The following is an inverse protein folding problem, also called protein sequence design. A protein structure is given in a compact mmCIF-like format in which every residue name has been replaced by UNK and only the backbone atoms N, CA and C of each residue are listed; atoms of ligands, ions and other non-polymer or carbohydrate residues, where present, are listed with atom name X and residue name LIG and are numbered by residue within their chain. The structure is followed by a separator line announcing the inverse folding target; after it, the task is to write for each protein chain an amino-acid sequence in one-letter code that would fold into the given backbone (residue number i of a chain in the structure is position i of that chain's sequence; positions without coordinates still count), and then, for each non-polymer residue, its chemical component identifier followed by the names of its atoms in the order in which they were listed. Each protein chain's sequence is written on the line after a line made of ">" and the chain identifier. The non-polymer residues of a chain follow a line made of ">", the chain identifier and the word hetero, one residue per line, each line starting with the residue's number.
data_IF_596497108765
#
_entry.id   IF_596497108765
#
_cell.length_a   1.000
_cell.length_b   1.000
_cell.length_c   1.000
_cell.angle_alpha   90.00
_cell.angle_beta   90.00
_cell.angle_gamma   90.00
#
_symmetry.space_group_name_H-M   'P 1'
#
loop_
_entity.id
_entity.type
_entity.pdbx_description
1 polymer ?
#
# COMPACT_ATOMS: atom_id res chain seq x y z
N UNK A 1 -25.20 26.26 1.06
CA UNK A 1 -23.63 25.82 0.79
C UNK A 1 -22.47 25.89 1.26
N UNK A 2 -22.30 24.28 1.40
CA UNK A 2 -21.26 24.20 2.29
C UNK A 2 -21.03 22.94 1.99
N UNK A 3 -19.93 22.15 1.58
CA UNK A 3 -20.06 21.01 1.48
C UNK A 3 -19.61 19.74 2.00
N UNK A 4 -20.63 18.82 1.64
CA UNK A 4 -20.56 17.96 2.68
C UNK A 4 -18.59 16.92 2.40
N UNK A 5 -18.09 17.28 3.34
CA UNK A 5 -16.95 16.64 2.97
C UNK A 5 -17.12 15.12 3.21
N UNK A 6 -17.32 14.70 1.82
CA UNK A 6 -17.31 13.25 2.07
C UNK A 6 -16.10 12.62 2.72
N UNK A 7 -16.11 12.39 3.90
CA UNK A 7 -15.16 11.38 5.05
C UNK A 7 -14.96 10.14 4.42
N UNK A 8 -13.57 10.15 4.06
CA UNK A 8 -12.76 9.41 3.44
C UNK A 8 -12.69 7.53 4.13
N UNK A 9 -13.68 7.01 4.32
CA UNK A 9 -14.36 5.99 5.54
C UNK A 9 -13.23 5.06 5.19
N UNK A 10 -12.42 4.75 4.49
CA UNK A 10 -10.93 3.99 4.48
C UNK A 10 -9.80 4.55 4.64
N UNK A 11 -10.13 5.62 4.27
CA UNK A 11 -8.91 6.39 4.78
C UNK A 11 -9.00 6.69 6.94
N UNK A 12 -10.28 7.03 7.13
CA UNK A 12 -10.23 6.77 8.70
C UNK A 12 -10.41 5.15 9.10
N UNK A 13 -10.67 4.33 8.59
CA UNK A 13 -11.15 3.01 8.69
C UNK A 13 -9.14 2.43 8.60
N UNK A 14 -8.88 3.22 8.18
CA UNK A 14 -6.80 2.83 8.30
C UNK A 14 -5.96 3.33 8.88
N UNK A 15 -6.33 4.63 9.83
CA UNK A 15 -5.62 5.07 10.38
C UNK A 15 -4.83 6.21 9.48
N UNK A 16 -5.31 6.90 7.93
CA UNK A 16 -4.88 7.65 7.06
C UNK A 16 -5.27 9.04 7.18
N UNK A 17 -6.50 9.30 7.75
CA UNK A 17 -6.96 10.47 7.67
C UNK A 17 -6.28 11.13 8.95
N UNK A 18 -5.86 12.67 9.01
CA UNK A 18 -5.20 13.52 9.62
C UNK A 18 -3.26 13.37 9.94
N UNK A 19 -3.08 12.52 8.88
CA UNK A 19 -1.66 12.64 8.93
C UNK A 19 -1.13 13.51 8.13
N UNK A 20 0.30 14.09 8.75
CA UNK A 20 0.58 15.43 8.47
C UNK A 20 1.97 15.54 7.84
N UNK A 21 2.30 14.26 7.32
CA UNK A 21 3.73 14.80 6.46
C UNK A 21 3.77 13.52 5.98
N UNK A 22 4.89 12.97 5.25
CA UNK A 22 5.05 11.79 4.52
C UNK A 22 5.81 10.71 5.19
N UNK A 23 6.62 11.19 6.17
CA UNK A 23 6.70 10.17 7.28
C UNK A 23 6.31 9.28 7.99
N UNK A 24 5.08 10.04 8.94
CA UNK A 24 3.93 9.83 9.45
C UNK A 24 3.02 8.84 8.23
N UNK A 25 2.95 9.52 7.29
CA UNK A 25 1.70 8.87 6.00
C UNK A 25 2.62 7.10 5.79
N UNK A 26 4.13 6.89 5.62
CA UNK A 26 4.86 5.83 4.96
C UNK A 26 4.41 4.91 6.26
N UNK A 27 4.77 5.56 8.20
CA UNK A 27 4.72 5.03 8.83
C UNK A 27 3.44 4.56 9.01
N UNK A 28 2.09 5.15 8.96
CA UNK A 28 0.79 4.22 8.99
C UNK A 28 0.56 3.21 7.68
N UNK A 29 0.79 3.50 6.72
CA UNK A 29 1.10 2.85 5.59
C UNK A 29 2.03 1.15 5.90
N UNK A 30 3.00 1.19 6.42
CA UNK A 30 3.77 0.07 6.91
C UNK A 30 2.79 -0.04 7.79
N UNK A 31 2.16 0.02 9.05
CA UNK A 31 1.93 -0.36 10.23
C UNK A 31 -0.07 -1.31 9.65
N UNK A 32 -0.13 -0.70 8.45
CA UNK A 32 -1.36 -1.68 7.66
C UNK A 32 -0.74 -2.91 6.82
N UNK A 33 0.13 -2.64 6.01
CA UNK A 33 0.78 -3.63 5.48
C UNK A 33 1.16 -4.82 6.70
N UNK A 34 1.39 -4.19 7.59
CA UNK A 34 2.02 -5.66 8.40
C UNK A 34 0.65 -6.11 8.91
N UNK A 35 -0.46 -5.26 9.35
CA UNK A 35 -2.06 -5.88 9.67
C UNK A 35 -2.29 -6.56 8.63
N UNK A 36 -2.24 -6.30 7.58
CA UNK A 36 -3.06 -7.47 6.52
C UNK A 36 -1.86 -8.81 6.16
N UNK A 37 -0.69 -8.60 6.66
CA UNK A 37 -0.24 -10.37 6.90
C UNK A 37 -1.17 -11.05 7.12
N UNK A 38 -1.27 -10.28 8.49
CA UNK A 38 -1.64 -11.37 9.65
C UNK A 38 -3.25 -11.87 8.90
N UNK A 39 -4.04 -11.41 8.94
CA UNK A 39 -5.44 -11.43 8.01
C UNK A 39 -5.47 -13.15 6.92
N UNK A 40 -6.69 -13.65 6.98
CA UNK A 40 -6.70 -14.43 6.15
C UNK A 40 -7.22 -14.09 5.10
N UNK A 41 -6.49 -13.14 3.86
CA UNK A 41 -7.13 -12.52 2.40
C UNK A 41 -7.74 -13.59 1.67
N UNK A 42 -9.13 -13.56 1.22
CA UNK A 42 -9.57 -13.64 0.06
C UNK A 42 -9.07 -12.84 -0.72
N UNK A 43 -8.28 -13.22 -1.75
CA UNK A 43 -7.65 -12.60 -3.09
C UNK A 43 -8.52 -11.50 -3.77
N UNK A 44 -8.30 -10.49 -4.02
CA UNK A 44 -9.34 -9.54 -4.50
C UNK A 44 -9.13 -8.99 -5.80
N UNK A 45 -7.43 -9.55 -6.18
CA UNK A 45 -7.08 -8.90 -7.17
C UNK A 45 -6.97 -10.05 -8.32
N UNK A 46 -6.76 -10.48 -9.63
CA UNK A 46 -6.77 -11.56 -11.04
C UNK A 46 -5.46 -11.59 -10.49
N UNK A 47 -4.96 -12.32 -10.99
CA UNK A 47 -3.29 -12.79 -11.10
C UNK A 47 -2.78 -12.10 -12.53
N UNK A 48 -3.41 -11.73 -13.21
CA UNK A 48 -2.75 -10.46 -13.91
C UNK A 48 -3.01 -9.29 -13.65
N UNK A 49 -3.88 -8.75 -12.62
CA UNK A 49 -4.03 -7.51 -11.97
C UNK A 49 -2.74 -7.33 -10.93
N UNK A 50 -2.43 -8.48 -10.44
CA UNK A 50 -1.74 -8.70 -9.16
C UNK A 50 -0.39 -8.67 -9.62
N UNK A 51 -0.23 -9.08 -11.12
CA UNK A 51 1.59 -9.43 -11.50
C UNK A 51 1.42 -7.93 -11.83
N UNK A 52 0.61 -7.05 -12.76
CA UNK A 52 0.94 -5.75 -13.14
C UNK A 52 1.08 -4.59 -11.91
N UNK A 53 0.21 -5.20 -10.68
CA UNK A 53 0.74 -3.99 -9.73
C UNK A 53 1.70 -4.19 -8.80
N UNK A 54 2.59 -5.20 -8.80
CA UNK A 54 3.95 -6.15 -8.23
C UNK A 54 4.76 -5.14 -9.09
N UNK A 55 4.89 -5.43 -10.59
CA UNK A 55 5.50 -4.31 -11.65
C UNK A 55 5.80 -2.84 -11.11
N UNK A 56 4.62 -2.49 -11.60
CA UNK A 56 4.27 -1.20 -11.26
C UNK A 56 5.30 -0.46 -9.67
N UNK A 57 4.84 -1.02 -8.76
CA UNK A 57 5.62 -0.89 -7.63
C UNK A 57 7.03 -1.05 -7.62
N UNK A 58 7.04 -2.15 -8.10
CA UNK A 58 8.87 -2.51 -8.25
C UNK A 58 9.74 -1.00 -9.18
N UNK A 59 9.07 -0.77 -10.50
CA UNK A 59 9.35 0.07 -11.14
C UNK A 59 9.77 1.08 -10.76
N UNK A 60 8.20 1.93 -9.34
CA UNK A 60 8.19 2.94 -8.38
C UNK A 60 9.12 2.83 -7.24
N UNK A 61 9.38 1.51 -6.66
CA UNK A 61 11.02 1.58 -5.71
C UNK A 61 12.54 2.04 -6.00
N UNK A 62 12.71 1.93 -8.02
CA UNK A 62 13.50 2.39 -8.42
C UNK A 62 14.18 3.78 -8.50
N UNK A 63 12.97 4.55 -8.28
CA UNK A 63 12.81 6.03 -8.57
C UNK A 63 14.17 6.97 -7.17
N UNK A 64 13.72 6.37 -6.24
CA UNK A 64 14.30 6.80 -5.12
C UNK A 64 14.66 5.63 -3.74
N UNK A 65 15.46 4.62 -4.23
CA UNK A 65 15.66 3.80 -3.40
C UNK A 65 15.54 3.58 -1.94
N UNK A 66 15.96 5.32 -1.45
CA UNK A 66 16.42 5.49 0.33
C UNK A 66 15.26 5.66 1.02
N UNK A 67 14.20 6.08 -0.27
CA UNK A 67 13.07 6.89 0.21
C UNK A 67 11.87 6.05 1.28
N UNK A 68 11.30 6.04 2.55
CA UNK A 68 10.48 5.29 2.74
C UNK A 68 9.18 4.65 2.03
N UNK A 69 8.83 5.50 1.31
CA UNK A 69 7.25 4.78 0.49
C UNK A 69 7.79 4.47 -0.88
N UNK A 70 9.21 4.16 -1.30
CA UNK A 70 9.88 3.09 -2.54
C UNK A 70 10.49 2.13 -1.84
N UNK A 71 10.83 1.65 -0.16
CA UNK A 71 11.49 0.90 0.59
C UNK A 71 9.74 -0.30 0.56
N UNK A 72 8.83 0.28 0.83
CA UNK A 72 7.39 0.15 1.12
C UNK A 72 7.11 -0.71 -0.22
N UNK A 73 7.16 -0.25 -1.33
CA UNK A 73 6.70 -0.52 -2.22
C UNK A 73 7.27 -1.49 -3.22
N UNK A 74 8.88 -1.84 -2.87
CA UNK A 74 9.46 -2.57 -3.42
C UNK A 74 9.07 -3.89 -2.06
N UNK A 75 8.45 -4.07 -1.21
CA UNK A 75 8.61 -4.95 -0.23
C UNK A 75 7.04 -5.41 -0.40
N UNK A 76 6.07 -4.57 -1.26
CA UNK A 76 4.67 -5.10 -1.48
C UNK A 76 4.92 -5.57 -2.66
N UNK A 77 5.70 -5.44 -3.17
CA UNK A 77 6.23 -5.99 -4.65
C UNK A 77 6.54 -7.13 -4.89
N UNK A 78 7.72 -7.66 -3.83
CA UNK A 78 8.32 -8.59 -3.63
C UNK A 78 7.22 -9.90 -3.17
N UNK A 79 5.96 -9.39 -2.12
CA UNK A 79 5.09 -10.01 -1.58
C UNK A 79 3.88 -10.68 -2.61
N UNK A 80 4.08 -9.75 -3.59
CA UNK A 80 3.06 -10.22 -4.33
C UNK A 80 3.23 -10.95 -5.77
N UNK A 81 4.59 -10.71 -6.00
CA UNK A 81 5.95 -11.79 -7.05
C UNK A 81 5.83 -12.93 -6.56
N UNK A 82 6.20 -13.46 -4.48
CA UNK A 82 6.32 -14.82 -4.03
C UNK A 82 4.86 -15.29 -3.82
N UNK A 83 3.75 -14.49 -3.82
CA UNK A 83 2.26 -14.83 -3.25
C UNK A 83 1.66 -15.73 -5.72
N UNK A 84 2.15 -14.96 -6.04
CA UNK A 84 2.01 -15.68 -7.72
C UNK A 84 3.18 -16.82 -8.03
N UNK A 85 3.97 -17.19 -7.22
CA UNK A 85 5.16 -18.07 -7.45
C UNK A 85 6.20 -18.02 -8.45
N UNK A 86 6.16 -16.50 -8.30
CA UNK A 86 7.37 -15.86 -9.24
C UNK A 86 8.53 -16.03 -8.29
#
# INVERSE_FOLDING_TARGET
>A
MGEDVAQDPLGERYGLVGVRDLDEYAEALRRLVEWGRRERCVALLSEAEAYAAAELLGQFAQLDPPAALNQLAASLASRLYTRLGA
#
